data_IF_043362170183
#
_entry.id   IF_043362170183
#
_cell.length_a   1.000
_cell.length_b   1.000
_cell.length_c   1.000
_cell.angle_alpha   90.00
_cell.angle_beta   90.00
_cell.angle_gamma   90.00
#
_symmetry.space_group_name_H-M   'P 1'
#
loop_
_entity.id
_entity.type
_entity.pdbx_description
1 polymer ?
#
# COMPACT_ATOMS: atom_id res chain seq x y z
N UNK A 1 1.87 10.05 -13.17
CA UNK A 1 1.54 10.40 -12.13
C UNK A 1 2.94 10.08 -11.05
N UNK A 2 3.22 10.42 -9.51
CA UNK A 2 4.06 10.08 -8.46
C UNK A 2 4.26 9.16 -7.71
N UNK A 3 4.57 7.66 -8.17
CA UNK A 3 4.92 6.96 -7.57
C UNK A 3 3.99 7.21 -5.65
N UNK A 4 3.80 6.05 -5.21
CA UNK A 4 3.09 5.89 -3.77
C UNK A 4 4.48 4.94 -3.06
N UNK A 5 5.14 5.56 -2.41
CA UNK A 5 5.76 4.75 -1.20
C UNK A 5 5.59 4.37 0.28
N UNK A 6 4.49 2.90 0.01
CA UNK A 6 3.87 2.95 1.32
C UNK A 6 4.41 1.68 2.12
N UNK A 7 4.60 1.86 3.35
CA UNK A 7 5.54 1.16 4.98
C UNK A 7 4.01 0.75 5.39
N UNK A 8 4.18 -0.46 5.67
CA UNK A 8 3.39 -1.24 6.46
C UNK A 8 4.19 -1.91 7.77
N UNK A 9 3.67 -0.88 8.28
CA UNK A 9 4.51 -1.65 10.15
C UNK A 9 4.14 -3.07 10.21
N UNK A 10 3.05 -3.48 9.70
CA UNK A 10 1.91 -4.49 10.50
C UNK A 10 1.58 -4.61 11.68
N UNK A 11 1.66 -6.03 12.54
CA UNK A 11 2.02 -5.39 14.37
C UNK A 11 3.22 -5.59 15.09
N UNK A 12 3.62 -4.26 14.03
CA UNK A 12 5.21 -4.01 14.97
C UNK A 12 5.48 -2.25 15.68
N UNK A 13 6.34 -2.13 16.60
CA UNK A 13 6.25 -0.72 16.61
C UNK A 13 5.80 -0.64 17.92
N UNK A 14 6.25 0.37 18.70
CA UNK A 14 6.29 1.13 19.94
C UNK A 14 6.29 2.52 20.02
N UNK A 15 6.13 3.15 20.94
CA UNK A 15 6.69 3.92 21.02
C UNK A 15 8.32 5.10 20.86
N UNK A 16 8.64 4.02 21.47
CA UNK A 16 10.26 4.44 20.60
C UNK A 16 10.64 4.25 19.48
N UNK A 17 9.86 3.61 18.29
CA UNK A 17 10.08 3.26 17.02
C UNK A 17 9.18 4.79 16.49
N UNK A 18 8.54 5.44 17.22
CA UNK A 18 8.67 7.00 16.17
C UNK A 18 9.87 7.45 15.58
N UNK A 19 10.77 7.54 16.12
CA UNK A 19 11.99 7.91 15.78
C UNK A 19 12.14 7.65 14.25
N UNK A 20 11.92 6.19 13.76
CA UNK A 20 12.17 6.19 12.60
C UNK A 20 11.33 6.78 11.85
N UNK A 21 10.01 7.79 11.86
CA UNK A 21 8.85 8.14 11.04
C UNK A 21 9.78 9.36 11.04
N UNK A 22 10.30 9.96 12.48
CA UNK A 22 10.77 11.26 12.01
C UNK A 22 11.63 11.08 11.28
N UNK A 23 12.72 10.39 11.23
CA UNK A 23 14.05 9.96 10.56
C UNK A 23 13.53 10.54 8.77
N UNK A 24 12.70 9.77 7.99
CA UNK A 24 11.86 9.47 7.26
C UNK A 24 11.54 10.69 6.86
N UNK A 25 10.71 11.35 7.43
CA UNK A 25 10.04 12.82 7.31
C UNK A 25 11.61 13.87 7.09
N UNK A 26 12.20 13.61 8.22
CA UNK A 26 13.75 14.61 7.70
C UNK A 26 14.28 14.03 6.86
N UNK A 27 14.83 12.89 6.03
CA UNK A 27 14.86 12.44 4.83
C UNK A 27 14.10 13.29 3.37
N UNK A 28 12.35 13.07 3.88
CA UNK A 28 11.57 13.55 2.52
C UNK A 28 11.93 14.82 2.60
N UNK A 29 12.08 15.91 3.61
CA UNK A 29 11.82 17.24 3.61
C UNK A 29 13.61 17.71 2.77
N UNK A 30 14.58 16.86 3.30
CA UNK A 30 15.64 17.39 2.87
C UNK A 30 16.02 17.04 1.29
N UNK A 31 15.28 16.37 1.10
CA UNK A 31 15.87 15.32 -0.37
C UNK A 31 14.39 15.72 -1.88
N UNK A 32 13.14 16.09 -1.05
CA UNK A 32 12.33 16.08 -2.10
C UNK A 32 11.94 14.98 -2.96
N UNK A 33 12.01 13.21 -2.64
CA UNK A 33 12.29 12.76 -3.76
C UNK A 33 10.62 12.41 -4.64
N UNK A 34 10.81 12.19 -5.77
CA UNK A 34 9.80 12.30 -6.65
C UNK A 34 8.84 10.92 -6.30
N UNK A 35 8.25 10.90 -4.94
CA UNK A 35 7.42 10.22 -4.51
C UNK A 35 6.37 10.45 -3.79
N UNK A 36 5.30 10.44 -3.22
CA UNK A 36 4.17 10.42 -2.18
C UNK A 36 4.54 9.23 -1.16
N UNK A 37 5.01 9.63 -0.06
CA UNK A 37 5.48 9.05 1.14
C UNK A 37 4.54 8.59 2.02
N UNK A 38 3.90 7.52 2.15
CA UNK A 38 2.79 6.91 3.50
C UNK A 38 3.41 6.11 4.44
N UNK A 39 3.59 5.87 5.66
CA UNK A 39 3.54 4.90 6.88
C UNK A 39 2.58 4.90 7.77
N UNK A 40 1.79 3.14 7.60
CA UNK A 40 0.87 2.68 8.05
C UNK A 40 1.21 2.14 9.27
N UNK A 41 1.80 2.65 10.66
CA UNK A 41 2.17 2.26 11.52
C UNK A 41 0.33 1.14 12.23
N UNK A 42 0.84 0.41 13.48
CA UNK A 42 -0.66 0.04 14.35
C UNK A 42 -1.58 1.32 15.05
N UNK A 43 -2.81 1.41 15.09
CA UNK A 43 -3.57 2.18 15.39
C UNK A 43 -3.25 2.70 16.48
N UNK A 44 -2.71 1.97 17.86
CA UNK A 44 -1.98 2.44 18.70
C UNK A 44 -1.22 3.57 18.80
N UNK A 45 -0.48 3.62 17.64
CA UNK A 45 0.56 4.67 17.23
C UNK A 45 -0.07 5.73 16.03
N UNK A 46 -1.04 5.59 15.79
CA UNK A 46 -1.40 6.24 14.26
C UNK A 46 -1.39 8.07 14.79
N UNK A 47 -1.84 8.23 15.94
CA UNK A 47 -2.11 9.69 16.26
C UNK A 47 -1.09 10.22 16.40
N UNK A 48 0.07 9.67 17.30
CA UNK A 48 1.51 10.14 17.54
C UNK A 48 2.37 10.33 16.04
N UNK A 49 2.58 9.14 15.71
CA UNK A 49 2.77 8.99 14.14
C UNK A 49 2.12 10.14 13.42
N UNK A 50 1.31 10.29 13.61
CA UNK A 50 0.74 11.82 12.82
C UNK A 50 1.46 13.28 13.12
N UNK A 51 1.34 13.68 14.36
CA UNK A 51 2.22 14.32 15.03
C UNK A 51 3.74 14.71 14.55
N UNK A 52 4.11 13.43 14.66
CA UNK A 52 5.68 13.32 14.14
C UNK A 52 5.91 13.33 12.69
N UNK A 53 5.26 12.73 12.14
CA UNK A 53 5.25 13.30 11.01
C UNK A 53 5.32 14.72 10.43
N UNK A 54 4.42 15.02 11.02
CA UNK A 54 4.37 16.67 11.05
C UNK A 54 3.64 17.31 9.76
N UNK A 55 2.91 16.69 8.65
CA UNK A 55 2.84 16.78 7.44
C UNK A 55 3.72 17.02 6.30
N UNK A 56 4.86 16.12 7.01
CA UNK A 56 5.89 15.85 5.53
C UNK A 56 6.33 14.52 4.51
N UNK A 57 5.36 13.80 5.48
CA UNK A 57 5.15 12.31 5.10
C UNK A 57 3.43 11.83 5.54
N UNK A 58 2.29 10.97 4.83
CA UNK A 58 1.39 10.58 5.19
C UNK A 58 1.75 9.92 6.27
N UNK A 59 0.51 9.46 6.76
CA UNK A 59 0.11 8.39 7.80
C UNK A 59 -1.10 7.88 7.62
N UNK A 60 -1.23 6.51 7.40
CA UNK A 60 -2.27 5.66 7.35
C UNK A 60 -2.84 4.37 8.01
N UNK A 61 -4.01 3.81 8.02
CA UNK A 61 -4.65 2.79 9.28
C UNK A 61 -4.31 1.73 8.40
N UNK A 62 -3.94 0.66 9.01
CA UNK A 62 -3.65 -0.76 8.47
C UNK A 62 -4.90 -2.04 8.26
N UNK A 63 -6.09 -1.10 8.47
CA UNK A 63 -7.86 -1.45 8.52
C UNK A 63 -8.41 -0.36 9.33
N UNK A 64 -9.57 -0.63 8.55
CA UNK A 64 -11.02 -0.30 9.23
C UNK A 64 -12.10 -1.22 9.26
N UNK A 65 -13.08 -0.73 10.32
CA UNK A 65 -14.51 -1.01 10.06
C UNK A 65 -15.40 0.10 9.43
N UNK A 66 -16.01 -1.42 8.21
CA UNK A 66 -17.52 -0.32 7.15
C UNK A 66 -18.31 0.37 7.45
N UNK A 67 -18.24 0.42 9.03
CA UNK A 67 -19.32 0.90 10.03
C UNK A 67 -19.16 1.92 10.41
N UNK A 68 -19.15 3.52 10.81
CA UNK A 68 -18.65 4.32 11.01
C UNK A 68 -18.91 4.93 12.08
N UNK A 69 -19.71 4.17 13.31
CA UNK A 69 -19.70 4.12 14.46
C UNK A 69 -20.49 2.29 15.07
N UNK A 70 -20.42 2.01 15.79
CA UNK A 70 -21.64 1.04 16.63
C UNK A 70 -20.81 -0.03 17.71
N UNK A 71 -21.71 -1.05 17.74
CA UNK A 71 -21.03 -1.97 19.65
C UNK A 71 -20.45 -2.98 18.79
N UNK A 72 -19.38 -2.49 18.20
CA UNK A 72 -17.81 -3.26 17.82
C UNK A 72 -16.71 -3.07 18.43
N UNK A 73 -16.76 -3.35 19.39
CA UNK A 73 -15.81 -3.37 20.66
C UNK A 73 -14.42 -3.81 20.27
N UNK A 74 -13.50 -2.92 20.03
CA UNK A 74 -11.90 -3.39 19.84
C UNK A 74 -11.59 -2.48 18.14
N UNK A 75 -13.09 -2.55 17.37
CA UNK A 75 -12.46 -2.48 15.87
C UNK A 75 -12.67 -0.82 15.65
N UNK A 76 -12.29 -0.43 14.78
CA UNK A 76 -11.58 1.29 14.81
C UNK A 76 -11.97 1.86 13.29
N UNK A 77 -13.08 2.82 12.90
CA UNK A 77 -13.74 3.14 12.10
C UNK A 77 -13.15 4.09 11.23
N UNK A 78 -13.38 4.30 10.16
CA UNK A 78 -12.12 4.96 8.59
C UNK A 78 -12.50 6.48 9.57
N UNK A 79 -13.45 7.03 10.04
CA UNK A 79 -13.58 8.36 10.67
C UNK A 79 -12.85 8.77 11.68
N UNK A 80 -12.21 7.11 12.51
CA UNK A 80 -11.40 7.34 13.67
C UNK A 80 -10.17 7.65 13.26
N UNK A 81 -9.55 6.83 12.18
CA UNK A 81 -8.38 6.82 11.83
C UNK A 81 -8.29 8.33 11.10
N UNK A 82 -8.94 9.17 9.95
CA UNK A 82 -8.95 10.14 9.73
C UNK A 82 -8.57 11.38 10.89
N UNK A 83 -9.63 10.86 11.79
CA UNK A 83 -9.54 11.88 13.24
C UNK A 83 -8.36 12.30 13.69
N UNK A 84 -7.77 10.93 13.96
CA UNK A 84 -6.03 10.58 14.31
C UNK A 84 -5.36 11.19 13.51
N UNK A 85 -5.53 11.58 12.19
CA UNK A 85 -4.77 11.87 11.09
C UNK A 85 -4.13 11.36 10.09
N UNK A 86 -5.01 10.37 9.95
CA UNK A 86 -5.09 9.32 9.01
C UNK A 86 -5.18 10.13 7.47
N UNK A 87 -4.27 9.87 6.36
CA UNK A 87 -4.84 10.43 4.70
C UNK A 87 -5.32 8.97 3.88
N UNK A 88 -4.65 8.22 4.46
CA UNK A 88 -4.91 6.32 3.65
C UNK A 88 -5.29 5.47 4.83
N UNK A 89 -5.88 4.24 4.16
CA UNK A 89 -5.84 2.83 5.04
C UNK A 89 -6.01 1.88 4.17
N UNK A 90 -5.48 0.87 4.48
CA UNK A 90 -4.87 -0.11 3.44
C UNK A 90 -6.34 -0.85 3.87
N UNK A 91 -6.47 -1.84 3.18
CA UNK A 91 -7.83 -3.14 3.51
C UNK A 91 -7.68 -3.71 2.33
N UNK A 92 -7.84 -5.02 2.86
CA UNK A 92 -8.16 -6.85 2.02
C UNK A 92 -6.36 -6.96 2.08
N UNK A 93 -5.49 -6.65 3.68
CA UNK A 93 -4.23 -7.11 3.37
C UNK A 93 -4.59 -8.55 3.27
N UNK A 94 -3.73 -9.40 2.93
CA UNK A 94 -3.48 -10.80 2.60
C UNK A 94 -3.33 -11.54 4.03
N UNK A 95 -2.82 -10.96 4.75
CA UNK A 95 -3.17 -11.45 6.43
C UNK A 95 -4.53 -11.39 6.72
N UNK A 96 -4.93 -10.46 6.52
CA UNK A 96 -6.57 -10.45 6.93
C UNK A 96 -7.42 -11.00 6.82
N UNK A 97 -7.45 -11.26 5.67
CA UNK A 97 -8.02 -12.22 4.36
C UNK A 97 -7.55 -13.68 5.52
N UNK A 98 -6.37 -14.30 5.25
CA UNK A 98 -6.07 -15.23 5.62
C UNK A 98 -6.98 -15.85 7.05
N UNK A 99 -6.36 -14.61 7.84
CA UNK A 99 -6.47 -14.90 9.58
C UNK A 99 -7.53 -14.43 9.82
N UNK A 100 -8.28 -13.31 9.53
CA UNK A 100 -9.37 -13.27 9.95
C UNK A 100 -10.65 -13.34 9.09
N UNK A 101 -10.39 -14.08 7.79
CA UNK A 101 -11.25 -14.58 7.59
C UNK A 101 -12.22 -13.44 6.26
N UNK A 102 -11.43 -12.32 5.91
CA UNK A 102 -12.10 -11.06 5.14
C UNK A 102 -12.36 -11.41 3.74
N UNK A 103 -13.75 -11.34 3.35
CA UNK A 103 -14.22 -11.65 2.15
C UNK A 103 -13.73 -10.33 1.19
N UNK A 104 -14.09 -10.37 -0.07
CA UNK A 104 -13.93 -9.35 -0.95
C UNK A 104 -14.99 -8.37 -0.80
N UNK A 105 -16.06 -8.43 -0.66
CA UNK A 105 -17.55 -7.64 -0.18
C UNK A 105 -17.48 -7.31 1.39
N UNK A 106 -16.47 -7.96 2.23
CA UNK A 106 -16.52 -6.96 3.47
C UNK A 106 -15.06 -6.04 2.99
N UNK A 107 -13.98 -6.41 2.12
CA UNK A 107 -13.06 -5.47 1.57
C UNK A 107 -13.96 -4.43 1.09
N UNK A 108 -14.52 -4.61 -0.08
CA UNK A 108 -15.79 -3.53 -0.62
C UNK A 108 -16.47 -2.95 0.15
N UNK A 109 -16.84 -3.30 1.32
CA UNK A 109 -17.32 -1.91 2.22
C UNK A 109 -16.55 -1.15 2.68
N UNK A 110 -15.56 -2.03 3.89
CA UNK A 110 -14.29 -1.06 3.89
C UNK A 110 -13.42 -0.31 3.31
N UNK A 111 -13.67 -0.22 1.83
CA UNK A 111 -13.25 0.77 0.63
C UNK A 111 -14.14 1.85 0.75
N UNK A 112 -15.45 1.52 0.73
CA UNK A 112 -16.49 2.86 1.17
C UNK A 112 -16.56 3.34 1.87
N UNK A 113 -15.83 3.17 3.70
CA UNK A 113 -15.74 3.47 4.15
C UNK A 113 -14.46 4.13 4.62
N UNK A 114 -13.38 3.95 3.84
CA UNK A 114 -12.53 4.69 3.55
C UNK A 114 -13.08 6.28 2.66
N UNK A 115 -13.66 5.81 1.69
CA UNK A 115 -13.86 7.10 0.29
C UNK A 115 -14.90 7.97 1.26
N UNK A 116 -15.65 7.52 2.03
CA UNK A 116 -17.01 8.13 2.89
C UNK A 116 -15.94 9.36 4.30
N UNK A 117 -15.17 8.63 4.62
CA UNK A 117 -14.18 9.53 5.63
C UNK A 117 -12.87 10.45 4.97
N UNK A 118 -12.69 10.27 3.29
CA UNK A 118 -12.29 10.98 3.04
C UNK A 118 -10.35 10.63 2.52
N UNK A 119 -10.42 8.94 2.90
CA UNK A 119 -9.22 8.17 3.29
C UNK A 119 -8.84 8.05 1.89
N UNK A 120 -7.72 7.79 1.05
CA UNK A 120 -7.08 6.75 -0.02
C UNK A 120 -7.30 5.60 0.56
N UNK A 121 -8.15 4.60 0.00
CA UNK A 121 -8.39 3.37 0.39
C UNK A 121 -7.05 2.56 -0.93
N UNK A 122 -6.32 1.83 0.03
CA UNK A 122 -5.58 1.07 -0.48
C UNK A 122 -6.01 -0.72 -0.59
N UNK A 123 -6.50 -1.06 -1.16
CA UNK A 123 -6.99 -2.48 -1.31
C UNK A 123 -5.96 -3.70 -1.91
N UNK A 124 -5.42 -4.27 -0.97
CA UNK A 124 -4.80 -5.61 -0.91
C UNK A 124 -5.88 -6.72 -2.10
N UNK A 125 -4.69 -7.19 -3.10
CA UNK A 125 -5.00 -8.42 -4.20
C UNK A 125 -4.14 -9.06 -4.08
N UNK A 126 -4.28 -10.70 -4.19
CA UNK A 126 -2.91 -11.08 -4.47
C UNK A 126 -3.40 -12.93 -4.58
N UNK A 127 -3.43 -13.65 -5.41
CA UNK A 127 -3.09 -15.15 -5.33
C UNK A 127 -2.21 -16.09 -4.29
N UNK A 128 -2.77 -17.17 -4.35
CA UNK A 128 -2.48 -17.77 -3.22
C UNK A 128 -1.21 -18.79 -3.91
N UNK A 129 -0.37 -19.71 -3.29
CA UNK A 129 0.70 -20.51 -4.01
C UNK A 129 0.02 -21.67 -4.99
N UNK A 130 -1.29 -22.26 -4.02
CA UNK A 130 -1.97 -23.17 -4.71
C UNK A 130 -2.59 -22.06 -5.96
N UNK A 131 -3.14 -21.24 -6.15
CA UNK A 131 -4.00 -21.11 -7.74
C UNK A 131 -2.64 -20.39 -8.89
N UNK A 132 -1.76 -20.07 -7.68
CA UNK A 132 0.00 -19.58 -9.19
C UNK A 132 -0.13 -21.25 -9.49
N UNK A 133 0.14 -22.20 -8.92
CA UNK A 133 0.30 -23.58 -9.49
C UNK A 133 -0.46 -24.28 -10.21
N UNK A 134 -1.53 -24.02 -9.83
CA UNK A 134 -2.92 -24.19 -10.86
C UNK A 134 -2.70 -23.42 -12.13
N UNK A 135 -2.40 -22.44 -12.32
CA UNK A 135 -2.35 -21.53 -13.42
C UNK A 135 -3.76 -20.54 -13.46
N UNK A 136 -4.21 -20.15 -12.29
CA UNK A 136 -5.48 -19.62 -11.90
C UNK A 136 -4.74 -18.13 -11.20
N UNK A 137 -3.57 -17.63 -11.45
CA UNK A 137 -3.14 -16.58 -10.77
C UNK A 137 -4.32 -15.15 -11.05
N UNK A 138 -4.01 -15.08 -12.68
CA UNK A 138 -4.84 -14.09 -13.04
C UNK A 138 -6.26 -13.60 -12.92
N UNK A 139 -6.79 -14.80 -12.82
CA UNK A 139 -8.52 -15.34 -12.99
C UNK A 139 -9.00 -14.54 -11.03
N UNK A 140 -7.87 -15.65 -9.99
CA UNK A 140 -8.24 -15.33 -8.75
C UNK A 140 -7.94 -13.65 -8.48
N UNK A 141 -6.58 -13.05 -9.03
CA UNK A 141 -6.99 -11.17 -8.80
C UNK A 141 -7.52 -10.79 -9.51
N UNK A 142 -8.24 -11.36 -10.95
CA UNK A 142 -9.50 -10.49 -11.58
C UNK A 142 -10.80 -10.93 -10.68
N UNK A 143 -10.87 -12.00 -10.02
CA UNK A 143 -12.16 -12.40 -9.23
C UNK A 143 -11.96 -10.77 -7.82
N UNK A 144 -11.08 -11.08 -7.22
CA UNK A 144 -10.87 -10.17 -6.18
C UNK A 144 -11.09 -8.61 -6.55
N UNK A 145 -10.30 -7.91 -7.62
CA UNK A 145 -10.72 -6.76 -7.75
C UNK A 145 -11.74 -6.10 -8.05
N UNK A 146 -12.96 -7.07 -9.35
CA UNK A 146 -14.16 -7.21 -9.35
C UNK A 146 -14.73 -7.56 -7.92
N UNK A 147 -14.44 -8.00 -6.88
CA UNK A 147 -15.31 -8.09 -6.05
C UNK A 147 -15.20 -7.11 -4.91
N UNK A 148 -13.79 -6.80 -4.53
CA UNK A 148 -13.21 -5.44 -3.83
C UNK A 148 -13.43 -4.15 -4.02
N UNK A 149 -13.04 -3.80 -5.48
CA UNK A 149 -13.54 -2.40 -5.82
C UNK A 149 -14.43 -2.10 -6.71
N UNK A 150 -15.42 -1.11 -5.24
CA UNK A 150 -16.66 -0.72 -5.98
C UNK A 150 -16.19 0.37 -7.18
N UNK A 151 -17.27 0.01 -7.96
CA UNK A 151 -17.71 0.60 -9.14
C UNK A 151 -17.41 1.95 -9.43
N UNK A 152 -17.89 2.94 -8.53
CA UNK A 152 -17.93 4.13 -8.38
C UNK A 152 -16.92 5.13 -7.50
N UNK A 153 -16.28 4.16 -7.22
CA UNK A 153 -14.64 4.39 -6.44
C UNK A 153 -13.80 5.50 -7.16
N UNK A 154 -13.53 6.25 -6.21
CA UNK A 154 -12.56 7.78 -6.36
C UNK A 154 -11.59 7.38 -5.20
N UNK A 155 -10.19 7.82 -5.27
CA UNK A 155 -9.63 7.90 -4.12
C UNK A 155 -8.80 6.45 -3.31
N UNK A 156 -8.55 5.67 -5.06
CA UNK A 156 -8.32 3.93 -4.92
C UNK A 156 -6.73 4.06 -5.42
N UNK A 157 -5.97 2.69 -4.69
CA UNK A 157 -4.70 2.33 -5.51
C UNK A 157 -4.90 1.00 -4.59
N UNK A 158 -4.31 0.28 -5.81
CA UNK A 158 -4.16 -1.26 -5.39
C UNK A 158 -2.90 -1.75 -5.05
N UNK A 159 -2.71 -2.90 -4.13
CA UNK A 159 -1.60 -3.15 -3.89
C UNK A 159 -1.37 -4.66 -4.50
N UNK A 160 -0.41 -4.84 -4.90
CA UNK A 160 -0.29 -6.80 -5.81
C UNK A 160 0.15 -6.89 -4.72
N UNK A 161 0.11 -7.94 -3.52
CA UNK A 161 0.96 -8.87 -3.11
C UNK A 161 0.77 -10.54 -3.55
N UNK A 162 2.04 -10.82 -4.13
CA UNK A 162 2.23 -12.00 -5.03
C UNK A 162 2.30 -13.02 -3.16
N UNK A 163 1.25 -13.61 -2.88
CA UNK A 163 1.31 -14.26 -1.20
C UNK A 163 1.93 -15.57 -1.38
N UNK A 164 2.43 -16.34 -2.48
CA UNK A 164 3.32 -17.32 -2.53
C UNK A 164 5.14 -16.89 -2.68
N UNK A 165 4.77 -15.49 -2.55
CA UNK A 165 6.72 -14.82 -2.46
C UNK A 165 6.67 -14.20 -1.43
N UNK A 166 6.09 -13.87 -0.18
CA UNK A 166 5.81 -13.01 0.72
C UNK A 166 6.20 -14.05 1.81
N UNK A 167 7.58 -13.50 2.17
CA UNK A 167 8.29 -14.51 3.91
C UNK A 167 8.82 -16.18 3.34
N UNK A 168 8.38 -16.37 1.82
CA UNK A 168 8.93 -17.78 1.29
C UNK A 168 10.31 -17.76 1.01
N UNK A 169 10.97 -16.35 0.82
CA UNK A 169 12.33 -16.74 -0.07
C UNK A 169 12.08 -16.20 -1.25
N UNK A 170 10.82 -16.54 -1.96
CA UNK A 170 10.62 -16.52 -3.91
C UNK A 170 10.67 -15.15 -3.69
N UNK A 171 11.33 -14.73 -5.04
CA UNK A 171 11.08 -13.67 -5.73
C UNK A 171 10.28 -13.51 -7.27
N UNK A 172 8.88 -13.09 -7.17
CA UNK A 172 8.24 -12.91 -8.37
C UNK A 172 9.98 -12.25 -9.60
N UNK A 173 10.02 -12.74 -10.64
CA UNK A 173 10.47 -11.79 -11.82
C UNK A 173 9.95 -10.63 -12.66
N UNK A 174 11.00 -9.94 -12.75
CA UNK A 174 10.60 -8.71 -13.58
C UNK A 174 8.83 -9.45 -14.77
N UNK A 175 9.36 -10.15 -15.34
CA UNK A 175 8.21 -10.17 -16.23
C UNK A 175 6.83 -11.10 -15.19
N UNK A 176 6.93 -11.66 -14.61
CA UNK A 176 5.68 -11.84 -13.64
C UNK A 176 5.08 -10.93 -13.17
N UNK A 177 6.09 -9.86 -12.41
CA UNK A 177 5.43 -8.28 -12.13
C UNK A 177 4.54 -7.93 -12.98
N UNK A 178 4.80 -7.63 -14.43
CA UNK A 178 4.88 -6.52 -15.80
C UNK A 178 2.93 -7.41 -15.66
N UNK A 179 3.60 -8.87 -15.89
CA UNK A 179 1.93 -9.58 -16.35
C UNK A 179 0.67 -9.23 -15.61
N UNK A 180 0.97 -9.43 -13.74
CA UNK A 180 0.31 -9.14 -13.25
C UNK A 180 -0.19 -7.83 -12.78
N UNK A 181 0.88 -6.81 -13.04
CA UNK A 181 0.16 -5.47 -13.03
C UNK A 181 -0.74 -5.05 -14.51
N UNK A 182 -0.63 -5.30 -15.39
CA UNK A 182 -1.29 -5.45 -17.08
C UNK A 182 -2.35 -5.91 -16.60
N UNK A 183 -2.67 -7.11 -16.10
CA UNK A 183 -3.55 -7.87 -16.16
C UNK A 183 -4.61 -7.37 -14.85
N UNK A 184 -3.69 -6.40 -13.89
CA UNK A 184 -4.60 -5.49 -12.74
C UNK A 184 -5.18 -4.35 -13.82
N UNK A 185 -4.12 -3.49 -14.55
CA UNK A 185 -4.80 -2.26 -15.18
C UNK A 185 -6.04 -2.84 -16.32
N UNK A 186 -6.40 -3.79 -16.78
CA UNK A 186 -7.38 -4.27 -17.56
C UNK A 186 -8.62 -4.87 -17.02
N UNK A 187 -7.85 -5.23 -15.29
CA UNK A 187 -9.43 -5.31 -14.58
C UNK A 187 -9.95 -4.21 -14.00
N UNK A 188 -9.29 -3.28 -14.00
CA UNK A 188 -9.77 -2.30 -13.60
C UNK A 188 -10.26 -1.17 -14.54
N UNK A 189 -9.98 -1.34 -15.86
CA UNK A 189 -10.45 -0.53 -16.92
C UNK A 189 -12.04 -1.12 -16.95
N UNK A 190 -12.54 -2.06 -16.87
CA UNK A 190 -13.31 -2.99 -17.01
C UNK A 190 -14.17 -2.53 -15.58
N UNK A 191 -13.94 -2.81 -14.64
CA UNK A 191 -14.20 -1.87 -13.03
C UNK A 191 -14.77 -0.38 -13.20
N UNK A 192 -13.84 0.15 -13.60
CA UNK A 192 -13.70 1.62 -13.25
C UNK A 192 -13.82 2.85 -14.24
N UNK A 193 -13.84 1.88 -15.60
CA UNK A 193 -13.51 2.53 -16.71
C UNK A 193 -12.47 3.70 -16.99
N UNK A 194 -12.72 4.84 -17.45
CA UNK A 194 -11.33 5.47 -17.78
C UNK A 194 -11.05 6.26 -16.46
N UNK A 195 -11.64 5.98 -15.15
CA UNK A 195 -11.08 6.61 -13.88
C UNK A 195 -9.92 5.56 -13.22
N UNK A 196 -9.92 4.30 -14.14
CA UNK A 196 -8.75 2.77 -13.84
C UNK A 196 -7.28 3.90 -14.40
N UNK A 197 -7.45 4.91 -15.22
CA UNK A 197 -6.14 5.56 -15.41
C UNK A 197 -5.63 6.09 -14.09
N UNK A 198 -5.88 6.87 -13.41
CA UNK A 198 -5.55 7.28 -11.85
C UNK A 198 -5.19 6.57 -10.72
N UNK A 199 -5.38 5.25 -10.98
CA UNK A 199 -5.59 4.44 -10.08
C UNK A 199 -3.95 3.63 -10.08
N UNK A 200 -2.98 3.75 -8.66
CA UNK A 200 -1.89 3.60 -8.86
C UNK A 200 -1.88 1.88 -8.48
N UNK A 201 -0.99 1.24 -9.05
CA UNK A 201 -1.07 0.00 -8.77
C UNK A 201 0.44 -0.60 -7.96
N UNK A 202 0.53 -0.92 -7.10
CA UNK A 202 1.72 -0.84 -6.09
C UNK A 202 2.02 -2.39 -6.26
N UNK A 203 3.23 -2.44 -6.13
CA UNK A 203 3.87 -3.93 -5.73
C UNK A 203 4.19 -3.98 -4.70
N UNK A 204 3.21 -4.80 -3.78
CA UNK A 204 3.26 -5.39 -2.10
C UNK A 204 3.91 -6.48 -1.88
N UNK A 205 5.26 -6.90 -2.59
CA UNK A 205 6.02 -8.11 -2.87
C UNK A 205 7.38 -7.54 -2.12
N UNK A 206 8.32 -8.35 -1.50
CA UNK A 206 10.08 -7.97 -1.40
C UNK A 206 10.39 -7.34 -2.15
N UNK A 207 10.63 -5.60 -1.55
CA UNK A 207 11.37 -4.53 -2.01
C UNK A 207 11.86 -4.13 -0.68
N UNK A 208 13.06 -3.52 -1.25
CA UNK A 208 14.26 -3.42 -0.65
C UNK A 208 15.45 -2.31 -1.25
N UNK A 209 16.33 -1.72 -0.48
CA UNK A 209 17.44 -0.62 -1.56
C UNK A 209 17.86 -1.63 -2.49
N UNK A 210 18.55 -2.76 -2.54
CA UNK A 210 18.74 -3.25 -3.74
C UNK A 210 17.95 -3.19 -5.27
N UNK A 211 16.47 -3.82 -4.91
CA UNK A 211 16.07 -3.85 -6.19
C UNK A 211 14.72 -2.40 -6.09
N UNK A 212 14.78 -2.07 -5.38
CA UNK A 212 14.00 -0.98 -5.21
C UNK A 212 13.75 -0.10 -7.16
N UNK A 213 14.96 0.07 -7.30
CA UNK A 213 15.34 0.99 -8.53
C UNK A 213 14.83 0.16 -9.87
N UNK A 214 15.29 -1.42 -10.16
CA UNK A 214 14.71 -1.93 -10.83
C UNK A 214 13.01 -1.59 -11.05
N UNK A 215 12.55 -2.60 -9.78
CA UNK A 215 10.61 -2.66 -9.68
C UNK A 215 10.31 -1.53 -10.16
N UNK A 216 10.41 -0.63 -9.23
CA UNK A 216 9.47 0.56 -9.80
C UNK A 216 10.00 1.65 -10.91
N UNK A 217 10.95 1.02 -12.09
CA UNK A 217 10.83 1.54 -13.25
C UNK A 217 9.98 0.47 -14.06
N UNK A 218 9.64 -0.84 -13.52
CA UNK A 218 8.36 -1.79 -14.19
C UNK A 218 7.23 -0.67 -14.72
N UNK A 219 6.88 -1.66 -16.25
CA UNK A 219 5.57 -1.07 -16.56
C UNK A 219 4.60 -1.03 -15.58
N UNK A 220 3.41 0.04 -15.72
CA UNK A 220 2.82 -0.17 -14.70
C UNK A 220 2.42 -0.18 -13.60
N UNK A 221 4.11 -0.37 -12.82
CA UNK A 221 4.43 -0.27 -11.08
C UNK A 221 4.55 1.44 -11.04
N UNK A 222 2.83 1.78 -9.90
CA UNK A 222 2.74 3.10 -9.70
C UNK A 222 3.19 3.18 -8.34
N UNK A 223 4.37 2.34 -7.97
CA UNK A 223 4.92 2.18 -6.42
C UNK A 223 5.20 1.55 -5.76
N UNK A 224 5.09 1.38 -4.29
CA UNK A 224 5.04 0.11 -3.64
C UNK A 224 4.56 0.20 -1.97
N UNK A 225 4.08 -1.47 -1.64
CA UNK A 225 3.71 -1.45 -0.09
C UNK A 225 4.56 -2.05 0.27
N UNK A 226 5.37 -1.53 1.27
CA UNK A 226 6.87 -2.31 1.50
C UNK A 226 6.31 -2.57 3.07
N UNK A 227 7.25 -4.25 3.30
CA UNK A 227 6.70 -4.59 4.28
C UNK A 227 7.76 -4.39 5.68
N UNK A 228 8.43 -5.22 5.96
CA UNK A 228 9.50 -5.16 6.75
C UNK A 228 10.85 -4.05 6.74
N UNK A 229 11.01 -3.78 4.93
CA UNK A 229 11.96 -2.67 5.09
C UNK A 229 11.77 -1.17 5.62
N UNK A 230 10.20 -1.11 5.73
CA UNK A 230 9.70 -0.06 6.26
C UNK A 230 9.80 0.52 7.90
N UNK A 231 10.29 -0.58 8.62
CA UNK A 231 10.66 -0.51 9.96
C UNK A 231 12.18 0.16 10.11
N UNK A 232 12.60 0.35 9.50
CA UNK A 232 14.07 1.07 10.37
C UNK A 232 13.83 2.34 8.63
N UNK A 233 14.48 3.33 9.27
CA UNK A 233 14.64 4.12 8.28
C UNK A 233 15.56 4.34 7.13
N UNK A 234 16.80 3.79 7.51
CA UNK A 234 17.80 3.31 6.65
C UNK A 234 17.12 2.58 5.45
N UNK A 235 16.39 1.36 5.73
CA UNK A 235 16.19 0.42 4.61
C UNK A 235 15.38 1.24 4.00
N UNK A 236 14.19 1.90 4.48
CA UNK A 236 13.05 2.78 3.68
C UNK A 236 13.87 3.72 2.96
N UNK A 237 14.41 4.41 3.24
CA UNK A 237 14.97 5.81 2.77
C UNK A 237 15.95 5.59 2.05
N UNK A 238 16.69 4.19 1.92
CA UNK A 238 17.21 3.27 1.18
C UNK A 238 16.26 3.14 -0.40
N UNK A 239 14.86 2.56 0.15
CA UNK A 239 13.76 2.61 -1.15
C UNK A 239 13.88 3.85 -1.69
N UNK A 240 13.24 4.95 -0.65
CA UNK A 240 13.09 6.29 -1.51
C UNK A 240 14.47 7.01 -2.23
N UNK A 241 15.60 6.90 -1.90
CA UNK A 241 17.02 6.99 -2.71
C UNK A 241 16.83 6.36 -4.51
N UNK A 242 16.36 5.76 -4.67
CA UNK A 242 15.82 5.36 -6.12
C UNK A 242 14.70 6.31 -6.95
N UNK A 243 14.36 6.86 -6.52
CA UNK A 243 13.03 8.03 -6.62
C UNK A 243 13.99 9.61 -6.84
N UNK A 244 14.86 9.59 -5.92
CA UNK A 244 15.38 11.16 -6.21
C UNK A 244 16.37 11.34 -7.43
N UNK A 245 16.25 12.14 -8.44
CA UNK A 245 16.41 12.73 -9.80
C UNK A 245 17.93 13.07 -9.22
N UNK A 246 18.92 12.26 -9.76
CA UNK A 246 20.29 13.20 -9.53
C UNK A 246 20.33 14.39 -10.75
N UNK A 247 20.81 15.44 -9.95
CA UNK A 247 20.82 16.71 -10.44
C UNK A 247 21.78 16.53 -11.38
N UNK A 248 21.72 17.11 -13.18
CA UNK A 248 22.65 16.53 -14.23
C UNK A 248 24.23 17.38 -13.22
N UNK A 249 25.33 16.68 -13.14
CA UNK A 249 26.48 16.80 -13.05
C UNK A 249 26.40 18.36 -13.78
N UNK A 250 26.92 19.66 -13.05
CA UNK A 250 27.08 20.39 -13.79
C UNK A 250 28.73 19.97 -14.84
N UNK A 251 28.75 19.64 -16.20
CA UNK A 251 30.15 19.44 -16.77
C UNK A 251 30.68 21.27 -16.29
N UNK A 252 31.89 20.87 -15.77
CA UNK A 252 32.82 21.76 -15.36
C UNK A 252 33.67 21.75 -16.40
#
# INVERSE_FOLDING_TARGET
MRPLIAGNWKMHGLAQQLCEIERIAAFVNATAPQADVLICPPATLLERAAHTAAGRIAVGGQDCHWANVGPFTGDVSAEMLRDAGASAVIVGHSERRQHHGETDAMVAAKANAARRAGLLAIIAVGETDQQRTEGEALSAVGAQIAGSVPRDMVGVAIAYEPRWAIGSGWTPTPGDIVEMHAHIRQELAATLGGRSRSVRILYGGSVNPSNAREILSLPEVGGALVGGASLRAADFVGILSALIVSAPRGSA
#
